data_IF_282174369942
#
_entry.id   IF_282174369942
#
_cell.length_a   1.000
_cell.length_b   1.000
_cell.length_c   1.000
_cell.angle_alpha   90.00
_cell.angle_beta   90.00
_cell.angle_gamma   90.00
#
_symmetry.space_group_name_H-M   'P 1'
#
loop_
_entity.id
_entity.type
_entity.pdbx_description
1 polymer ?
#
# COMPACT_ATOMS: atom_id res chain seq x y z
N UNK A 1 -36.24 8.60 -43.57
CA UNK A 1 -37.33 7.63 -42.57
C UNK A 1 -35.61 6.88 -41.41
N UNK A 2 -35.78 7.96 -40.48
CA UNK A 2 -34.12 7.49 -39.54
C UNK A 2 -34.36 6.33 -38.60
N UNK A 3 -34.00 5.28 -38.92
CA UNK A 3 -33.87 4.49 -38.24
C UNK A 3 -32.47 3.96 -37.31
N UNK A 4 -32.90 4.38 -35.64
CA UNK A 4 -31.88 4.74 -34.58
C UNK A 4 -30.71 3.11 -34.70
N UNK A 5 -29.30 4.05 -34.51
CA UNK A 5 -28.10 3.23 -34.24
C UNK A 5 -27.98 2.54 -32.87
N UNK A 6 -28.18 2.11 -32.56
CA UNK A 6 -28.63 1.29 -31.16
C UNK A 6 -27.17 1.10 -30.81
N UNK A 7 -26.77 2.55 -29.95
CA UNK A 7 -25.78 2.21 -29.07
C UNK A 7 -25.31 1.51 -28.28
N UNK A 8 -25.05 0.15 -27.84
CA UNK A 8 -24.87 -0.66 -26.89
C UNK A 8 -23.65 0.21 -26.07
N UNK A 9 -24.62 1.04 -24.55
CA UNK A 9 -23.70 1.61 -24.09
C UNK A 9 -23.14 0.89 -22.96
N UNK A 10 -21.80 0.19 -22.58
CA UNK A 10 -21.35 -0.82 -21.99
C UNK A 10 -21.62 -0.36 -20.72
N UNK A 11 -21.91 -0.83 -19.77
CA UNK A 11 -21.84 0.02 -18.58
C UNK A 11 -20.06 -0.21 -18.17
N UNK A 12 -19.79 1.07 -18.23
CA UNK A 12 -17.85 1.25 -17.37
C UNK A 12 -18.31 0.94 -16.00
N UNK A 13 -17.70 -0.11 -15.52
CA UNK A 13 -17.82 -0.41 -14.32
C UNK A 13 -17.35 0.43 -13.37
N UNK A 14 -18.33 1.40 -12.55
CA UNK A 14 -18.26 2.10 -11.49
C UNK A 14 -17.90 2.13 -10.65
N UNK A 15 -16.89 1.56 -9.74
CA UNK A 15 -15.92 2.49 -8.40
C UNK A 15 -16.90 1.88 -7.33
N UNK A 16 -16.71 0.30 -6.99
CA UNK A 16 -17.32 -0.23 -6.09
C UNK A 16 -17.07 0.36 -4.46
N UNK A 17 -16.20 1.81 -4.68
CA UNK A 17 -15.63 2.12 -3.36
C UNK A 17 -16.67 3.30 -3.13
N UNK A 18 -17.79 3.68 -3.97
CA UNK A 18 -18.62 4.95 -3.48
C UNK A 18 -19.85 4.22 -2.58
N UNK A 19 -20.09 2.81 -2.51
CA UNK A 19 -21.91 1.80 -1.80
C UNK A 19 -21.22 1.51 -0.73
N UNK A 20 -20.66 2.32 0.71
CA UNK A 20 -20.65 1.57 1.84
C UNK A 20 -21.27 2.34 2.35
N UNK A 21 -22.26 1.79 3.47
CA UNK A 21 -22.99 2.70 4.38
C UNK A 21 -22.73 3.78 4.84
N UNK A 22 -23.12 4.96 5.19
CA UNK A 22 -22.98 5.76 5.88
C UNK A 22 -21.99 6.06 7.08
N UNK A 23 -22.09 4.87 7.90
CA UNK A 23 -21.39 4.86 8.83
C UNK A 23 -20.16 3.77 9.03
N UNK A 24 -19.37 3.79 7.84
CA UNK A 24 -17.97 3.43 7.69
C UNK A 24 -17.04 4.28 7.59
N UNK A 25 -16.79 5.17 8.14
CA UNK A 25 -15.89 7.05 8.38
C UNK A 25 -14.83 5.74 8.22
N UNK A 26 -13.71 6.25 6.94
CA UNK A 26 -12.66 5.69 7.06
C UNK A 26 -11.98 6.02 8.31
N UNK A 27 -11.13 5.04 8.99
CA UNK A 27 -10.22 5.61 9.97
C UNK A 27 -9.55 6.93 9.25
N UNK A 28 -8.95 7.75 10.53
CA UNK A 28 -8.20 8.46 10.35
C UNK A 28 -6.70 8.43 9.74
N UNK A 29 -5.58 9.11 9.46
CA UNK A 29 -4.31 8.67 9.45
C UNK A 29 -3.68 7.97 10.18
N UNK A 30 -3.60 8.67 11.74
CA UNK A 30 -3.53 8.61 13.74
C UNK A 30 -4.18 7.45 13.60
N UNK A 31 -5.30 7.09 13.66
CA UNK A 31 -5.80 6.10 14.14
C UNK A 31 -5.39 4.84 13.20
N UNK A 32 -5.69 4.69 12.16
CA UNK A 32 -4.69 3.68 11.20
C UNK A 32 -3.20 3.49 11.52
N UNK A 33 -2.28 4.69 11.76
CA UNK A 33 -1.04 4.47 12.12
C UNK A 33 -0.93 3.86 13.59
N UNK A 34 -1.33 3.85 14.44
CA UNK A 34 -1.67 3.42 16.16
C UNK A 34 -1.99 2.10 15.66
N UNK A 35 -2.83 1.66 14.85
CA UNK A 35 -2.89 -0.13 14.74
C UNK A 35 -2.46 -0.50 13.95
N UNK A 36 -1.06 0.29 13.18
CA UNK A 36 -0.23 -0.59 12.50
C UNK A 36 1.32 -0.60 13.15
N UNK A 37 1.73 -2.02 13.39
CA UNK A 37 3.09 -2.37 13.73
C UNK A 37 4.37 -1.33 12.89
N UNK A 38 3.92 -1.19 11.86
CA UNK A 38 4.90 -0.32 10.88
C UNK A 38 4.58 0.46 10.29
N UNK A 39 4.82 1.54 10.17
CA UNK A 39 4.34 2.46 9.20
C UNK A 39 5.30 3.21 8.71
N UNK A 40 5.45 3.60 7.05
CA UNK A 40 7.01 3.78 6.78
C UNK A 40 6.12 4.59 4.93
N UNK A 41 6.80 5.90 5.24
CA UNK A 41 6.84 7.11 3.71
C UNK A 41 7.98 6.04 2.66
N UNK A 42 7.60 5.78 1.52
CA UNK A 42 8.69 5.21 0.79
C UNK A 42 8.11 5.34 -0.64
N UNK A 43 9.08 4.62 -1.67
CA UNK A 43 8.92 5.02 -2.87
C UNK A 43 8.46 3.47 -3.92
N UNK A 44 7.66 3.31 -4.65
CA UNK A 44 7.45 2.19 -4.83
C UNK A 44 8.08 2.15 -5.85
N UNK A 45 9.35 0.94 -6.04
CA UNK A 45 10.26 1.06 -6.83
C UNK A 45 9.61 -0.12 -7.90
N UNK A 46 9.08 -1.27 -7.75
CA UNK A 46 8.64 -2.17 -8.62
C UNK A 46 7.33 -3.35 -7.96
N UNK A 47 6.23 -3.67 -9.09
CA UNK A 47 5.09 -4.15 -8.25
C UNK A 47 5.33 -5.71 -8.92
N UNK A 48 4.71 -6.39 -8.20
CA UNK A 48 5.61 -8.29 -9.28
C UNK A 48 4.04 -8.72 -9.13
N UNK A 49 3.27 -8.81 -9.68
CA UNK A 49 1.96 -9.38 -10.00
C UNK A 49 2.24 -10.77 -10.44
N UNK A 50 1.35 -11.96 -9.95
CA UNK A 50 1.55 -13.19 -10.24
C UNK A 50 0.79 -13.37 -11.28
N UNK A 51 0.77 -13.54 -12.51
CA UNK A 51 -0.36 -14.20 -13.27
C UNK A 51 -1.49 -15.41 -13.31
N UNK A 52 -0.81 -16.17 -12.09
CA UNK A 52 -1.31 -17.55 -11.55
C UNK A 52 -2.26 -17.05 -10.19
N UNK A 53 -1.99 -16.24 -9.70
CA UNK A 53 -2.60 -15.77 -8.56
C UNK A 53 -3.29 -14.28 -8.97
N UNK A 54 -4.11 -14.10 -8.84
CA UNK A 54 -5.07 -12.85 -9.20
C UNK A 54 -5.53 -12.62 -7.65
N UNK A 55 -5.37 -13.03 -6.50
CA UNK A 55 -5.67 -12.21 -4.91
C UNK A 55 -5.38 -11.44 -4.22
N UNK A 56 -3.78 -11.27 -4.27
CA UNK A 56 -2.86 -10.85 -3.81
C UNK A 56 -1.58 -10.29 -4.94
N UNK A 57 -0.46 -9.19 -4.64
CA UNK A 57 0.49 -9.45 -5.03
C UNK A 57 1.34 -8.30 -3.85
N UNK A 58 2.62 -8.42 -4.58
CA UNK A 58 3.43 -7.98 -3.85
C UNK A 58 4.79 -6.65 -4.18
N UNK A 59 5.05 -5.64 -3.96
CA UNK A 59 5.81 -4.72 -3.82
C UNK A 59 7.53 -4.50 -3.45
N UNK A 60 8.30 -4.02 -4.15
CA UNK A 60 9.13 -3.88 -3.61
C UNK A 60 9.26 -2.06 -3.17
N UNK A 61 9.69 -1.39 -2.19
CA UNK A 61 10.06 -0.22 -2.07
C UNK A 61 10.68 0.15 -1.49
N UNK A 62 11.60 1.71 -1.91
CA UNK A 62 12.63 2.36 -1.27
C UNK A 62 12.10 2.93 -0.23
N UNK A 63 12.56 2.75 1.20
CA UNK A 63 12.15 3.41 2.49
C UNK A 63 12.84 5.09 2.47
N UNK A 64 11.77 5.93 2.17
CA UNK A 64 11.81 7.22 2.46
C UNK A 64 12.18 7.89 3.74
N UNK A 65 11.76 7.23 4.45
CA UNK A 65 11.38 7.36 6.44
C UNK A 65 11.02 6.27 6.64
N UNK A 66 10.93 5.87 8.24
CA UNK A 66 10.55 5.12 8.84
C UNK A 66 9.83 6.01 10.08
N UNK A 67 8.30 5.76 9.77
CA UNK A 67 7.55 6.83 11.28
C UNK A 67 7.14 6.35 12.50
N UNK A 68 7.04 4.61 12.33
CA UNK A 68 6.94 3.63 13.29
C UNK A 68 7.43 2.53 13.04
N UNK A 69 8.24 1.02 13.74
CA UNK A 69 8.29 0.41 13.63
C UNK A 69 9.74 0.24 13.14
N UNK A 70 10.63 1.00 13.47
CA UNK A 70 12.45 1.26 13.11
C UNK A 70 12.52 -0.20 13.27
N UNK A 71 12.92 -0.93 13.85
CA UNK A 71 13.75 -2.33 14.91
C UNK A 71 13.04 -3.21 13.86
N UNK A 72 11.60 -3.61 13.46
CA UNK A 72 11.32 -4.44 12.34
C UNK A 72 11.66 -4.18 10.65
N UNK A 73 11.60 -3.06 10.61
CA UNK A 73 12.27 -2.36 9.26
C UNK A 73 13.44 -2.54 9.29
N UNK A 74 14.10 -2.66 10.01
CA UNK A 74 15.70 -2.93 10.20
C UNK A 74 16.18 -4.77 9.81
N UNK A 75 14.89 -5.54 10.70
CA UNK A 75 15.01 -6.72 10.56
C UNK A 75 14.58 -6.94 9.11
N UNK A 76 13.71 -6.64 8.96
CA UNK A 76 13.12 -6.73 7.31
C UNK A 76 14.17 -6.41 6.44
N UNK A 77 14.59 -5.47 6.44
CA UNK A 77 16.13 -4.98 5.29
C UNK A 77 17.02 -6.21 5.65
N UNK A 78 17.17 -6.48 6.39
CA UNK A 78 18.69 -7.32 6.85
C UNK A 78 18.22 -8.99 6.43
N UNK A 79 16.88 -9.58 6.09
CA UNK A 79 16.53 -10.60 5.89
C UNK A 79 16.33 -10.37 4.54
N UNK A 80 15.99 -9.71 3.85
CA UNK A 80 15.98 -9.92 2.11
C UNK A 80 17.79 -9.68 1.49
N UNK A 81 18.93 -9.64 2.63
CA UNK A 81 20.12 -10.22 2.08
C UNK A 81 20.43 -8.69 0.34
N UNK A 82 20.76 -7.29 1.24
CA UNK A 82 20.89 -6.33 0.60
C UNK A 82 22.13 -6.78 -0.21
N UNK A 83 22.23 -6.23 -1.64
CA UNK A 83 23.49 -6.24 -2.71
C UNK A 83 24.40 -5.52 -1.52
N UNK A 84 25.48 -5.38 -1.77
CA UNK A 84 26.89 -4.90 -1.66
C UNK A 84 26.61 -3.44 -2.08
N UNK A 85 26.03 -3.00 -3.19
CA UNK A 85 25.46 -1.58 -3.76
C UNK A 85 24.11 -1.19 -3.33
N UNK A 86 23.38 -1.68 -2.83
CA UNK A 86 22.22 -1.23 -1.72
C UNK A 86 23.03 -0.70 -0.18
N UNK A 87 23.08 -1.66 -0.10
CA UNK A 87 24.24 -0.97 1.17
C UNK A 87 25.62 0.21 0.82
N UNK A 88 26.06 0.23 0.08
CA UNK A 88 26.89 1.39 -0.08
C UNK A 88 25.83 3.01 -0.16
N UNK A 89 25.07 2.47 -1.16
CA UNK A 89 24.04 3.92 -1.67
C UNK A 89 22.83 3.90 -0.62
N UNK A 90 23.33 2.83 1.06
CA UNK A 90 22.27 3.19 1.98
C UNK A 90 20.53 3.04 1.66
N UNK A 91 20.41 2.41 0.47
CA UNK A 91 18.94 2.31 -0.28
C UNK A 91 18.81 0.90 0.46
N UNK A 92 17.52 1.93 1.34
CA UNK A 92 17.13 0.63 2.29
C UNK A 92 15.65 0.13 1.77
N UNK A 93 15.34 -1.11 0.60
CA UNK A 93 14.47 -1.49 -0.18
C UNK A 93 13.95 -2.89 0.71
N UNK A 94 12.34 -2.41 0.87
CA UNK A 94 11.81 -3.86 1.48
C UNK A 94 10.62 -3.98 0.59
N UNK A 95 10.22 -5.41 0.57
CA UNK A 95 9.33 -5.93 0.09
C UNK A 95 8.10 -6.21 0.68
N UNK A 96 6.90 -5.89 0.23
CA UNK A 96 5.33 -5.66 1.28
C UNK A 96 5.04 -6.61 0.61
N UNK A 97 4.14 -7.58 0.79
CA UNK A 97 3.12 -8.38 0.40
C UNK A 97 1.53 -8.10 0.53
N UNK A 98 0.74 -8.95 0.11
CA UNK A 98 -0.72 -8.38 0.19
C UNK A 98 -1.59 -7.27 -0.25
N UNK A 99 -0.77 -6.47 -1.01
CA UNK A 99 -1.54 -5.58 -1.96
C UNK A 99 -3.06 -6.25 -3.23
N UNK A 100 -3.58 -5.55 -3.56
CA UNK A 100 -4.00 -5.42 -4.40
C UNK A 100 -5.78 -6.93 -3.74
N UNK A 101 -6.57 -6.54 -2.79
CA UNK A 101 -7.75 -6.94 -2.67
C UNK A 101 -9.00 -6.36 -3.82
N UNK A 102 -9.49 -7.05 -4.42
CA UNK A 102 -10.65 -6.23 -4.66
C UNK A 102 -11.44 -5.75 -4.43
N UNK A 103 -11.89 -6.12 -3.23
CA UNK A 103 -13.31 -6.13 -2.29
C UNK A 103 -12.58 -4.95 -1.29
N UNK A 104 -11.31 -3.94 -1.52
CA UNK A 104 -10.81 -3.13 -0.53
C UNK A 104 -10.60 -1.70 -1.73
N UNK A 105 -10.39 -0.61 -1.35
CA UNK A 105 -10.40 0.94 -1.70
C UNK A 105 -8.99 0.84 -1.57
N UNK A 106 -8.51 1.35 -2.48
CA UNK A 106 -6.61 1.90 -2.68
C UNK A 106 -6.01 0.90 -2.09
N UNK A 107 -6.35 -0.39 -2.69
CA UNK A 107 -5.84 -1.63 -2.18
C UNK A 107 -4.52 -1.76 -3.33
N UNK A 108 -4.65 -0.94 -4.26
CA UNK A 108 -3.94 -0.88 -5.25
C UNK A 108 -2.08 0.19 -5.40
N UNK A 109 -0.90 -0.19 -5.06
CA UNK A 109 0.47 0.47 -5.28
C UNK A 109 0.63 0.57 -6.60
N UNK A 110 1.13 1.74 -7.31
CA UNK A 110 1.50 1.83 -8.46
C UNK A 110 3.45 1.90 -8.43
N UNK A 111 3.71 1.77 -9.14
CA UNK A 111 5.25 1.32 -9.15
C UNK A 111 5.53 3.44 -9.37
N UNK A 112 6.49 4.11 -8.94
CA UNK A 112 6.78 5.57 -9.79
C UNK A 112 5.89 6.44 -8.79
N UNK A 113 5.07 5.67 -7.73
CA UNK A 113 4.39 6.63 -6.96
C UNK A 113 5.06 6.43 -5.21
N UNK A 114 4.94 7.08 -4.51
CA UNK A 114 5.43 7.27 -3.15
C UNK A 114 4.02 7.24 -2.48
N UNK A 115 3.92 6.90 -1.29
CA UNK A 115 3.06 6.45 -0.38
C UNK A 115 3.38 6.60 0.92
N UNK A 116 2.42 6.68 1.68
CA UNK A 116 2.45 6.41 2.93
C UNK A 116 2.09 5.02 3.40
N UNK A 117 2.74 3.44 4.03
CA UNK A 117 2.57 2.30 4.04
C UNK A 117 2.20 2.15 5.62
N UNK A 118 0.73 1.60 5.58
CA UNK A 118 0.25 0.83 7.05
C UNK A 118 0.23 -0.37 6.87
N UNK A 119 1.07 -1.38 7.65
CA UNK A 119 1.89 -2.80 7.52
C UNK A 119 1.63 -3.25 9.29
N UNK A 120 1.55 -4.45 8.56
CA UNK A 120 1.48 -5.72 10.00
C UNK A 120 3.17 -6.22 9.55
N UNK A 121 3.43 -7.52 10.59
CA UNK A 121 4.81 -8.26 10.43
C UNK A 121 4.47 -9.43 10.67
N UNK A 122 4.23 -9.96 9.37
CA UNK A 122 3.99 -11.62 9.83
C UNK A 122 4.89 -12.41 10.71
N UNK A 123 4.68 -13.30 10.41
CA UNK A 123 5.04 -14.82 12.27
C UNK A 123 6.32 -14.25 11.73
N UNK A 124 6.65 -14.85 10.21
CA UNK A 124 8.54 -15.37 9.53
C UNK A 124 9.19 -13.52 9.66
N UNK A 125 8.77 -12.64 9.92
CA UNK A 125 9.41 -11.06 10.06
C UNK A 125 8.93 -10.50 9.09
N UNK A 126 8.27 -10.95 7.48
CA UNK A 126 8.10 -10.28 6.24
C UNK A 126 6.93 -9.23 6.47
N UNK A 127 7.10 -8.25 5.92
CA UNK A 127 5.96 -7.23 6.20
C UNK A 127 4.79 -7.45 4.84
N UNK A 128 3.71 -7.00 5.53
CA UNK A 128 2.72 -7.49 4.75
C UNK A 128 1.80 -6.40 4.91
N UNK A 129 0.70 -5.24 3.81
CA UNK A 129 -0.22 -4.74 3.95
C UNK A 129 -1.47 -4.38 4.47
N UNK A 130 -1.60 -4.12 5.40
CA UNK A 130 -2.66 -3.93 6.32
C UNK A 130 -4.06 -2.87 6.04
N UNK A 131 -4.87 -3.92 6.26
CA UNK A 131 -6.48 -3.34 5.51
C UNK A 131 -7.05 -2.84 6.68
N UNK A 132 -7.66 -1.44 6.98
CA UNK A 132 -8.48 -1.43 7.83
C UNK A 132 -9.76 -1.19 7.38
N UNK A 133 -10.44 -2.12 7.43
CA UNK A 133 -12.11 -2.44 7.29
C UNK A 133 -11.98 -2.50 5.17
N UNK A 134 -12.47 -1.23 4.95
CA UNK A 134 -12.33 -1.42 3.32
C UNK A 134 -11.31 -0.33 3.14
N UNK A 135 -10.80 0.15 3.43
CA UNK A 135 -9.27 0.92 3.36
C UNK A 135 -8.07 0.39 3.18
N UNK A 136 -7.61 0.66 2.11
CA UNK A 136 -6.34 -0.29 1.46
C UNK A 136 -4.97 -0.08 2.72
N UNK A 137 -4.29 -0.40 2.50
CA UNK A 137 -2.62 -0.39 3.44
C UNK A 137 -1.66 0.94 2.96
N UNK A 138 -1.86 1.64 1.92
CA UNK A 138 -1.44 2.60 1.23
C UNK A 138 -2.46 4.05 1.44
N UNK A 139 -1.60 5.32 1.42
CA UNK A 139 -2.31 6.71 1.14
C UNK A 139 -0.99 7.07 0.17
N UNK A 140 -1.70 8.01 -0.62
CA UNK A 140 -0.58 8.85 -1.89
C UNK A 140 0.37 9.84 -1.03
N UNK A 141 1.41 9.74 -0.79
CA UNK A 141 2.06 10.82 -0.05
C UNK A 141 2.06 12.30 -0.19
N UNK A 142 1.96 13.35 0.77
CA UNK A 142 1.92 14.33 0.76
C UNK A 142 3.10 14.94 2.23
N UNK A 143 3.63 15.42 2.12
CA UNK A 143 4.24 16.37 3.47
C UNK A 143 3.63 16.35 4.66
N UNK A 144 2.14 17.04 4.54
CA UNK A 144 1.45 17.21 5.20
C UNK A 144 0.83 16.08 6.03
N UNK A 145 0.83 15.22 5.35
CA UNK A 145 0.65 13.97 6.08
C UNK A 145 1.05 13.20 7.02
N UNK A 146 2.78 12.77 6.23
CA UNK A 146 3.68 12.61 7.11
C UNK A 146 3.83 13.22 8.34
N UNK A 147 4.18 14.83 8.25
CA UNK A 147 4.42 15.28 9.74
C UNK A 147 2.89 15.19 10.58
N UNK A 148 1.63 14.92 9.97
CA UNK A 148 0.98 14.34 10.49
C UNK A 148 0.79 13.11 11.40
N UNK A 149 1.99 12.10 11.14
CA UNK A 149 2.47 11.17 11.75
C UNK A 149 4.04 10.87 12.51
N UNK A 150 4.62 12.12 12.31
CA UNK A 150 5.55 12.20 13.03
C UNK A 150 5.59 12.36 14.75
N UNK A 151 4.40 13.22 14.71
CA UNK A 151 3.67 13.23 16.08
C UNK A 151 3.33 11.83 16.77
N UNK A 152 3.37 10.78 16.07
CA UNK A 152 2.96 9.53 17.16
C UNK A 152 3.91 8.48 17.46
#
# INVERSE_FOLDING_TARGET
MYRYFLLWIIPSITTACLLLPDDAKPKGLEERALDSEVVLSAYTRAVYRNENDTTSYSANFIIINVLKGKDHVLEAYQQSKPSQLERELNMRIVNVTNFGDPTKCQSHVRAGETYILFLDILANGHLSARYDGVYGPAVVYSKDKELALEAI
#
